data_IF_674020477090
#
_entry.id   IF_674020477090
#
_cell.length_a   1.000
_cell.length_b   1.000
_cell.length_c   1.000
_cell.angle_alpha   90.00
_cell.angle_beta   90.00
_cell.angle_gamma   90.00
#
_symmetry.space_group_name_H-M   'P 1'
#
loop_
_entity.id
_entity.type
_entity.pdbx_description
1 polymer ?
#
# COMPACT_ATOMS: atom_id res chain seq x y z
N UNK A 1 11.44 12.10 -11.93
CA UNK A 1 10.99 11.28 -10.97
C UNK A 1 9.85 11.66 -10.23
N UNK A 2 8.45 11.12 -10.42
CA UNK A 2 7.28 12.15 -9.55
C UNK A 2 7.33 11.87 -8.27
N UNK A 3 7.44 12.93 -7.38
CA UNK A 3 7.53 12.52 -5.52
C UNK A 3 5.88 11.52 -5.37
N UNK A 4 5.95 11.03 -5.07
CA UNK A 4 4.67 10.10 -4.55
C UNK A 4 3.92 10.72 -4.10
N UNK A 5 2.37 10.47 -4.71
CA UNK A 5 1.20 11.58 -3.90
C UNK A 5 1.25 10.49 -2.59
N UNK A 6 1.02 12.03 -1.69
CA UNK A 6 0.69 11.70 -0.14
C UNK A 6 -0.70 10.80 -0.13
N UNK A 7 -0.72 9.99 -0.43
CA UNK A 7 -1.97 8.73 -0.19
C UNK A 7 -2.61 9.32 1.23
N UNK A 8 -3.90 10.00 1.15
CA UNK A 8 -4.22 10.34 2.26
C UNK A 8 -4.68 9.74 3.59
N UNK A 9 -4.47 10.15 4.09
CA UNK A 9 -3.72 9.27 5.48
C UNK A 9 -5.35 8.26 5.93
N UNK A 10 -6.40 9.12 5.63
CA UNK A 10 -7.83 8.10 5.86
C UNK A 10 -7.82 6.92 4.84
N UNK A 11 -7.60 6.81 3.71
CA UNK A 11 -7.61 6.27 2.64
C UNK A 11 -7.38 4.42 3.20
N UNK A 12 -7.72 3.44 2.37
CA UNK A 12 -7.19 1.90 2.29
C UNK A 12 -5.86 1.85 1.72
N UNK A 13 -5.11 1.97 2.76
CA UNK A 13 -3.72 1.38 2.05
C UNK A 13 -3.44 0.04 2.76
N UNK A 14 -2.68 -0.48 1.05
CA UNK A 14 -1.93 -1.70 1.32
C UNK A 14 0.00 -1.77 1.35
N UNK A 15 0.21 -2.27 2.50
CA UNK A 15 1.71 -2.67 2.52
C UNK A 15 2.35 -3.99 2.17
N UNK A 16 3.74 -3.98 2.12
CA UNK A 16 4.26 -5.57 1.66
C UNK A 16 5.62 -5.79 3.07
N UNK A 17 5.50 -6.98 3.18
CA UNK A 17 7.12 -7.22 4.18
C UNK A 17 8.35 -6.38 4.07
N UNK A 18 8.27 -5.63 2.96
CA UNK A 18 9.59 -4.94 2.42
C UNK A 18 8.57 -3.09 2.63
N UNK A 19 7.92 -2.48 3.20
CA UNK A 19 7.29 -1.62 3.61
C UNK A 19 6.79 -0.80 2.65
N UNK A 20 6.90 -1.30 1.52
CA UNK A 20 6.25 -0.38 0.18
C UNK A 20 4.98 -0.39 0.48
N UNK A 21 4.54 1.18 0.23
CA UNK A 21 2.98 1.25 0.21
C UNK A 21 2.07 2.08 -0.38
N UNK A 22 1.13 1.51 -0.78
CA UNK A 22 0.36 0.82 -2.06
C UNK A 22 -1.43 1.93 -2.01
N UNK A 23 -1.93 2.32 -2.73
CA UNK A 23 -3.45 2.48 -2.82
C UNK A 23 -4.32 1.35 -2.74
N UNK A 24 -5.29 1.42 -2.41
CA UNK A 24 -6.74 0.07 -2.91
C UNK A 24 -6.81 0.07 -4.67
N UNK A 25 -6.24 1.11 -5.65
CA UNK A 25 -6.93 0.57 -6.76
C UNK A 25 -5.31 0.17 -7.16
N UNK A 26 -3.52 0.47 -6.89
CA UNK A 26 -2.60 0.32 -6.90
C UNK A 26 -2.46 -1.26 -6.72
N UNK A 27 -3.07 -1.89 -5.59
CA UNK A 27 -3.27 -2.91 -4.78
C UNK A 27 -4.00 -3.89 -6.05
N UNK A 28 -5.27 -3.79 -6.32
CA UNK A 28 -6.13 -4.27 -7.24
C UNK A 28 -5.54 -4.74 -8.22
N UNK A 29 -5.20 -3.19 -9.24
CA UNK A 29 -4.57 -3.68 -10.61
C UNK A 29 -2.78 -4.22 -10.16
N UNK A 30 -2.33 -4.37 -9.45
CA UNK A 30 -1.14 -5.69 -9.35
C UNK A 30 -1.42 -6.70 -8.78
N UNK A 31 -2.96 -7.26 -8.97
CA UNK A 31 -3.01 -8.36 -8.03
C UNK A 31 -2.86 -8.58 -6.89
N UNK A 32 -2.47 -7.53 -5.85
CA UNK A 32 -2.08 -7.60 -4.36
C UNK A 32 -0.57 -7.92 -4.32
N UNK A 33 -0.25 -8.04 -5.31
CA UNK A 33 1.43 -8.37 -5.52
C UNK A 33 2.24 -7.03 -5.90
N UNK A 34 3.56 -6.62 -5.22
CA UNK A 34 4.29 -5.68 -4.98
C UNK A 34 5.04 -6.00 -6.51
N UNK A 35 5.35 -5.23 -7.16
CA UNK A 35 5.96 -5.72 -8.66
C UNK A 35 7.69 -4.82 -8.29
N UNK A 36 7.91 -4.21 -7.08
CA UNK A 36 9.13 -3.67 -6.09
C UNK A 36 9.60 -5.44 -5.76
N UNK A 37 8.97 -5.88 -5.05
CA UNK A 37 9.34 -7.29 -4.07
C UNK A 37 8.96 -8.44 -4.17
N UNK A 38 7.85 -8.83 -5.30
CA UNK A 38 7.53 -9.72 -5.34
C UNK A 38 6.45 -10.44 -4.22
N UNK A 39 6.63 -9.54 -3.38
CA UNK A 39 5.53 -10.03 -1.86
C UNK A 39 4.45 -9.41 -2.39
N UNK A 40 3.54 -10.58 -1.55
CA UNK A 40 1.88 -10.03 -1.37
C UNK A 40 1.66 -8.86 -0.61
N UNK A 41 0.83 -7.71 -1.20
CA UNK A 41 0.14 -6.60 -0.52
C UNK A 41 -1.07 -6.52 0.43
N UNK A 42 -0.85 -6.56 1.42
CA UNK A 42 -1.99 -6.48 2.48
C UNK A 42 -2.18 -5.52 3.38
N UNK A 43 -3.48 -5.59 3.51
CA UNK A 43 -4.10 -4.49 4.06
C UNK A 43 -3.16 -3.87 5.41
N UNK A 44 -2.86 -2.65 5.10
CA UNK A 44 -2.23 -1.80 6.13
C UNK A 44 -3.01 -1.88 7.84
N UNK A 45 -2.77 -2.31 8.82
CA UNK A 45 -3.55 -2.21 10.10
C UNK A 45 -3.88 -0.49 10.09
N UNK A 46 -5.00 0.14 10.31
CA UNK A 46 -4.92 1.66 10.73
C UNK A 46 -4.83 1.45 12.41
N UNK A 47 -4.17 2.58 12.41
CA UNK A 47 -3.30 2.69 13.67
C UNK A 47 -5.05 3.22 14.36
N UNK A 48 -6.17 2.07 15.35
CA UNK A 48 -6.79 2.99 16.15
C UNK A 48 -6.03 3.54 17.93
N UNK A 49 -5.38 4.46 17.20
CA UNK A 49 -4.74 4.90 18.28
C UNK A 49 -5.97 5.31 19.50
N UNK A 50 -6.16 4.43 20.25
CA UNK A 50 -7.18 4.20 21.62
C UNK A 50 -6.38 5.47 22.37
#
# INVERSE_FOLDING_TARGET
MRPGAPLSVDGTAFICTYECTFCDKCSTTMAHKCPNCGGELVRRPRRRDL
#
